data_IF_477050754110
#
_entry.id   IF_477050754110
#
_cell.length_a   1.000
_cell.length_b   1.000
_cell.length_c   1.000
_cell.angle_alpha   90.00
_cell.angle_beta   90.00
_cell.angle_gamma   90.00
#
_symmetry.space_group_name_H-M   'P 1'
#
loop_
_entity.id
_entity.type
_entity.pdbx_description
1 polymer ?
#
# COMPACT_ATOMS: atom_id res chain seq x y z
N UNK A 1 10.29 26.71 -57.70
CA UNK A 1 9.78 25.50 -57.11
C UNK A 1 10.42 24.17 -56.52
N UNK A 2 10.37 24.15 -54.93
CA UNK A 2 9.01 24.02 -54.58
C UNK A 2 9.67 23.94 -52.83
N UNK A 3 8.67 24.99 -52.49
CA UNK A 3 9.17 25.28 -50.57
C UNK A 3 8.53 24.26 -50.41
N UNK A 4 9.65 23.75 -48.94
CA UNK A 4 8.66 22.95 -48.06
C UNK A 4 9.09 23.54 -46.49
N UNK A 5 7.83 24.02 -46.47
CA UNK A 5 7.36 25.22 -45.28
C UNK A 5 7.67 24.25 -43.98
N UNK A 6 8.51 23.42 -43.53
CA UNK A 6 8.21 22.66 -42.38
C UNK A 6 8.08 23.62 -41.27
N UNK A 7 6.96 24.26 -40.61
CA UNK A 7 7.15 25.30 -39.78
C UNK A 7 6.89 24.42 -38.51
N UNK A 8 8.25 25.15 -37.71
CA UNK A 8 8.46 24.58 -36.50
C UNK A 8 6.77 24.49 -35.92
N UNK A 9 6.34 23.39 -35.26
CA UNK A 9 5.35 23.23 -34.85
C UNK A 9 5.99 23.90 -33.17
N UNK A 10 5.52 24.52 -32.49
CA UNK A 10 6.48 24.96 -31.25
C UNK A 10 5.11 23.76 -30.27
N UNK A 11 5.87 22.45 -29.63
CA UNK A 11 5.46 21.31 -28.89
C UNK A 11 4.74 22.47 -28.10
N UNK A 12 3.23 22.41 -27.86
CA UNK A 12 2.27 22.69 -27.00
C UNK A 12 3.16 22.66 -25.66
N UNK A 13 3.65 23.64 -25.07
CA UNK A 13 4.17 23.28 -23.68
C UNK A 13 2.65 23.35 -22.65
N UNK A 14 1.91 22.19 -22.45
CA UNK A 14 1.20 21.83 -21.46
C UNK A 14 1.17 22.46 -20.75
N UNK A 15 1.13 23.77 -20.17
CA UNK A 15 1.13 24.49 -19.57
C UNK A 15 0.14 23.95 -18.25
N UNK A 16 0.77 23.16 -17.20
CA UNK A 16 0.31 22.46 -15.97
C UNK A 16 0.00 23.64 -15.20
N UNK A 17 -1.34 24.42 -15.10
CA UNK A 17 -1.88 25.31 -14.85
C UNK A 17 -1.83 25.02 -13.41
N UNK A 18 -1.10 25.78 -12.10
CA UNK A 18 -1.00 24.98 -10.63
C UNK A 18 -2.58 24.52 -10.61
N UNK A 19 -2.58 23.74 -9.82
CA UNK A 19 -3.71 23.08 -9.36
C UNK A 19 -3.58 23.75 -7.38
N UNK A 20 -5.05 24.19 -6.89
CA UNK A 20 -5.10 24.86 -6.16
C UNK A 20 -4.79 24.27 -4.43
N UNK A 21 -3.83 24.56 -4.23
CA UNK A 21 -3.20 23.56 -2.85
C UNK A 21 -4.69 23.27 -1.74
N UNK A 22 -4.78 22.17 -1.48
CA UNK A 22 -5.75 21.69 -0.65
C UNK A 22 -5.98 21.94 1.09
N UNK A 23 -4.41 22.31 1.76
CA UNK A 23 -4.26 22.73 3.12
C UNK A 23 -3.43 24.26 2.29
N UNK A 24 -3.65 25.41 3.29
CA UNK A 24 -2.67 26.36 3.23
C UNK A 24 -2.39 26.97 4.64
N UNK A 25 -0.93 26.96 4.73
CA UNK A 25 -0.41 27.24 5.99
C UNK A 25 -0.24 29.03 6.00
N UNK A 26 -0.76 29.06 7.73
CA UNK A 26 -1.33 31.01 7.54
C UNK A 26 -0.56 31.69 8.01
N UNK A 27 0.06 30.63 9.02
CA UNK A 27 1.61 31.30 9.64
C UNK A 27 2.70 30.15 9.65
N UNK A 28 3.42 31.18 9.39
CA UNK A 28 5.26 30.16 9.29
C UNK A 28 5.57 29.64 10.24
N UNK A 29 5.42 30.79 11.68
CA UNK A 29 6.19 30.63 12.81
C UNK A 29 5.49 30.33 13.76
N UNK A 30 4.71 29.26 13.32
CA UNK A 30 3.86 28.30 14.66
C UNK A 30 5.25 28.02 15.28
N UNK A 31 4.56 28.05 17.24
CA UNK A 31 5.26 27.29 18.31
C UNK A 31 5.90 25.52 17.87
N UNK A 32 6.87 25.09 18.30
CA UNK A 32 6.64 23.67 18.41
C UNK A 32 5.26 23.03 19.11
N UNK A 33 5.13 23.49 20.02
CA UNK A 33 4.06 23.49 21.18
C UNK A 33 2.64 23.11 19.70
N UNK A 34 2.10 24.16 19.44
CA UNK A 34 1.87 24.37 18.42
C UNK A 34 1.50 23.34 17.24
N UNK A 35 2.89 23.14 16.50
CA UNK A 35 2.22 22.48 15.42
C UNK A 35 2.17 20.60 16.07
N UNK A 36 2.92 20.17 17.47
CA UNK A 36 2.50 19.35 17.99
C UNK A 36 0.95 19.24 18.28
N UNK A 37 0.04 20.13 18.54
CA UNK A 37 -1.06 20.25 18.91
C UNK A 37 -1.74 19.88 17.75
N UNK A 38 -1.49 20.28 16.00
CA UNK A 38 -2.30 19.90 15.06
C UNK A 38 -1.80 18.63 14.75
N UNK A 39 -0.52 17.66 14.59
CA UNK A 39 -0.45 16.40 14.58
C UNK A 39 -1.02 15.91 15.38
N UNK A 40 -1.21 16.14 16.71
CA UNK A 40 -2.24 15.02 17.83
C UNK A 40 -3.50 14.94 17.30
N UNK A 41 -3.83 16.17 16.70
CA UNK A 41 -5.09 16.04 16.40
C UNK A 41 -5.70 15.45 15.04
N UNK A 42 -4.76 15.67 13.69
CA UNK A 42 -4.82 14.87 12.75
C UNK A 42 -4.50 13.20 13.17
N UNK A 43 -3.59 13.05 14.35
CA UNK A 43 -3.59 11.54 14.59
C UNK A 43 -4.63 10.89 15.15
N UNK A 44 -5.01 11.90 15.74
CA UNK A 44 -6.72 11.50 16.58
C UNK A 44 -7.68 11.02 15.34
N UNK A 45 -7.99 11.74 14.62
CA UNK A 45 -8.94 11.51 13.31
C UNK A 45 -8.44 10.78 12.63
N UNK A 46 -6.95 10.58 12.08
CA UNK A 46 -6.16 9.20 10.88
C UNK A 46 -6.85 7.98 12.11
N UNK A 47 -7.78 7.46 11.33
CA UNK A 47 -8.22 6.13 12.43
C UNK A 47 -7.11 4.97 13.07
N UNK A 48 -6.62 5.12 14.27
CA UNK A 48 -5.73 4.43 15.34
C UNK A 48 -5.44 3.14 14.56
N UNK A 49 -4.35 2.79 15.50
CA UNK A 49 -3.33 1.60 14.93
C UNK A 49 -3.68 0.30 13.95
N UNK A 50 -3.66 -0.03 12.56
CA UNK A 50 -4.48 -1.20 12.42
C UNK A 50 -4.46 -2.02 13.31
N UNK A 51 -5.88 -2.64 13.30
CA UNK A 51 -5.72 -4.12 13.94
C UNK A 51 -4.48 -4.94 13.84
N UNK A 52 -3.87 -5.58 14.84
CA UNK A 52 -3.13 -6.63 14.04
C UNK A 52 -3.30 -7.76 13.14
N UNK A 53 -2.69 -7.75 11.93
CA UNK A 53 -2.99 -8.72 11.13
C UNK A 53 -3.52 -10.38 12.13
N UNK A 54 -4.78 -10.97 11.44
CA UNK A 54 -4.61 -11.96 12.23
C UNK A 54 -3.67 -12.90 11.92
N UNK A 55 -3.05 -13.51 12.70
CA UNK A 55 -1.83 -14.52 12.66
C UNK A 55 -1.95 -15.14 12.10
N UNK A 56 -1.49 -15.63 11.07
CA UNK A 56 -1.39 -16.88 9.85
C UNK A 56 -0.92 -17.73 10.99
N UNK A 57 -1.53 -19.22 10.91
CA UNK A 57 -0.96 -20.45 12.13
C UNK A 57 -0.22 -20.89 10.30
N UNK A 58 0.81 -21.21 10.82
CA UNK A 58 2.03 -22.10 9.65
C UNK A 58 0.84 -23.60 9.48
N UNK A 59 1.47 -23.85 8.18
CA UNK A 59 0.12 -25.20 8.45
C UNK A 59 0.93 -26.28 9.06
N UNK A 60 2.31 -26.04 9.29
CA UNK A 60 3.27 -27.21 10.45
C UNK A 60 2.71 -27.52 11.50
N UNK A 61 2.30 -26.31 12.37
CA UNK A 61 1.32 -26.67 13.63
C UNK A 61 -0.14 -26.22 13.27
N UNK A 62 -0.78 -26.86 12.43
CA UNK A 62 -2.04 -27.22 12.25
C UNK A 62 -2.42 -28.32 13.12
N UNK A 63 -3.47 -27.47 14.36
CA UNK A 63 -3.82 -29.19 15.69
C UNK A 63 -4.41 -30.88 14.72
N UNK A 64 -4.76 -30.09 13.35
CA UNK A 64 -5.17 -31.56 12.82
C UNK A 64 -4.01 -32.42 12.65
N UNK A 65 -2.93 -32.17 12.44
CA UNK A 65 -1.41 -32.99 12.08
C UNK A 65 -1.09 -33.41 13.18
N UNK A 66 -1.67 -33.10 14.63
CA UNK A 66 -1.39 -33.79 16.00
C UNK A 66 -2.12 -34.77 16.05
N UNK A 67 -3.44 -35.20 15.22
CA UNK A 67 -3.99 -36.61 15.07
C UNK A 67 -3.88 -37.39 14.04
N UNK A 68 -3.71 -38.86 13.96
CA UNK A 68 -3.64 -39.49 12.95
C UNK A 68 -4.38 -39.31 11.76
N UNK A 69 -4.23 -38.88 10.32
CA UNK A 69 -5.16 -38.80 9.75
C UNK A 69 -5.11 -40.06 8.41
N UNK A 70 -6.61 -40.35 7.86
CA UNK A 70 -6.11 -41.24 6.28
C UNK A 70 -4.92 -41.05 5.71
N UNK A 71 -4.20 -42.47 5.06
CA UNK A 71 -3.57 -42.28 4.07
C UNK A 71 -3.94 -42.32 2.81
N UNK A 72 -4.41 -41.98 1.42
CA UNK A 72 -4.55 -42.39 -0.05
C UNK A 72 -4.10 -42.94 -0.52
N UNK A 73 -4.16 -43.67 -1.42
CA UNK A 73 -3.73 -44.68 -2.61
C UNK A 73 -3.56 -43.83 -3.78
N UNK A 74 -3.11 -42.31 -3.85
CA UNK A 74 -3.59 -41.64 -4.84
C UNK A 74 -2.08 -40.90 -5.86
N UNK A 75 -2.07 -40.53 -6.64
CA UNK A 75 -0.92 -39.67 -7.63
C UNK A 75 -0.69 -38.50 -6.72
N UNK A 76 0.50 -38.63 -6.09
CA UNK A 76 1.20 -37.77 -5.18
C UNK A 76 0.66 -37.49 -3.83
N UNK A 77 -0.08 -38.83 -3.70
CA UNK A 77 -0.25 -38.80 -1.95
C UNK A 77 0.85 -39.29 -1.28
N UNK A 78 2.03 -39.48 -1.10
CA UNK A 78 3.21 -39.68 -0.78
C UNK A 78 3.75 -38.08 -0.42
N UNK A 79 3.68 -37.16 -1.63
CA UNK A 79 4.45 -35.91 -1.31
C UNK A 79 3.27 -35.28 -0.16
N UNK A 80 2.27 -35.32 -0.38
CA UNK A 80 0.90 -34.37 0.59
C UNK A 80 1.39 -35.31 2.07
N UNK A 81 1.23 -36.46 2.05
CA UNK A 81 1.87 -36.61 3.69
C UNK A 81 2.68 -35.93 4.24
N UNK A 82 3.82 -35.55 3.78
CA UNK A 82 4.61 -35.17 4.41
C UNK A 82 4.83 -33.52 4.74
N UNK A 83 4.58 -32.80 3.08
CA UNK A 83 4.14 -31.57 3.10
C UNK A 83 3.15 -30.73 3.69
N UNK A 84 3.53 -29.30 3.89
CA UNK A 84 2.45 -28.42 3.92
C UNK A 84 1.84 -27.85 2.84
N UNK A 85 0.30 -28.02 2.89
CA UNK A 85 -0.97 -27.76 1.69
C UNK A 85 -1.34 -26.39 2.15
#
# INVERSE_FOLDING_TARGET
MTGDGTAGEPAEQAEVAPARPLLRVVNGDATPEEVAAVVAVLAALGGGAPAPAPRRTPEWSAPRRALRGPHHAAPGAWRASGLPR
#
